data_IF_095392050223
#
_entry.id   IF_095392050223
#
_cell.length_a   1.000
_cell.length_b   1.000
_cell.length_c   1.000
_cell.angle_alpha   90.00
_cell.angle_beta   90.00
_cell.angle_gamma   90.00
#
_symmetry.space_group_name_H-M   'P 1'
#
loop_
_entity.id
_entity.type
_entity.pdbx_description
1 polymer ?
#
# COMPACT_ATOMS: atom_id res chain seq x y z
N UNK A 1 -11.60 -22.87 19.58
CA UNK A 1 -11.73 -21.31 18.86
C UNK A 1 -10.83 -21.79 18.04
N UNK A 2 -11.27 -21.87 16.58
CA UNK A 2 -10.36 -22.06 15.47
C UNK A 2 -9.32 -21.10 15.31
N UNK A 3 -8.69 -22.24 14.24
CA UNK A 3 -6.78 -20.77 13.98
C UNK A 3 -7.65 -19.81 13.56
N UNK A 4 -6.68 -18.78 13.90
CA UNK A 4 -7.38 -17.69 13.57
C UNK A 4 -5.39 -17.25 12.68
N UNK A 5 -6.15 -17.04 11.28
CA UNK A 5 -5.39 -16.92 10.24
C UNK A 5 -5.12 -15.19 10.83
N UNK A 6 -3.90 -15.11 10.39
CA UNK A 6 -2.82 -13.85 10.66
C UNK A 6 -2.90 -13.25 9.28
N UNK A 7 -3.03 -12.04 9.05
CA UNK A 7 -3.16 -11.26 7.88
C UNK A 7 -2.00 -10.20 7.26
N UNK A 8 -0.98 -10.18 7.04
CA UNK A 8 -0.29 -8.89 7.07
C UNK A 8 -0.56 -7.65 6.26
N UNK A 9 -1.62 -7.42 5.43
CA UNK A 9 -2.23 -6.75 4.92
C UNK A 9 -3.53 -6.73 4.19
N UNK A 10 -4.24 -5.52 3.80
CA UNK A 10 -5.45 -5.29 3.01
C UNK A 10 -4.64 -4.56 1.44
N UNK A 11 -5.65 -5.03 0.85
CA UNK A 11 -5.87 -4.65 -0.08
C UNK A 11 -7.44 -4.04 -0.19
N UNK A 12 -7.31 -2.76 -0.13
CA UNK A 12 -8.65 -1.81 0.23
C UNK A 12 -9.33 -1.65 -1.13
N UNK A 13 -11.13 -2.23 -1.15
CA UNK A 13 -11.79 -1.98 -2.36
C UNK A 13 -11.90 -0.47 -2.56
N UNK A 14 -12.33 0.00 -3.55
CA UNK A 14 -13.06 1.57 -3.89
C UNK A 14 -12.56 2.27 -2.54
N UNK A 15 -11.44 3.00 -2.36
CA UNK A 15 -10.74 3.78 -1.93
C UNK A 15 -11.48 4.96 -1.24
N UNK A 16 -12.00 5.74 -2.25
CA UNK A 16 -12.29 6.93 -2.75
C UNK A 16 -14.02 6.96 -2.24
N UNK A 17 -14.26 6.47 -1.44
CA UNK A 17 -15.92 6.22 -0.77
C UNK A 17 -15.97 6.15 0.95
N UNK A 18 -14.75 5.94 1.41
CA UNK A 18 -14.46 6.33 3.17
C UNK A 18 -13.89 7.10 2.93
N UNK A 19 -14.18 8.13 4.08
CA UNK A 19 -13.11 9.23 4.55
C UNK A 19 -11.63 8.94 5.29
N UNK A 20 -10.65 9.82 4.86
CA UNK A 20 -9.63 9.55 5.05
C UNK A 20 -8.74 9.59 6.19
N UNK A 21 -9.50 9.61 7.08
CA UNK A 21 -9.22 9.55 8.83
C UNK A 21 -9.79 8.27 8.57
N UNK A 22 -10.57 7.27 8.48
CA UNK A 22 -10.93 5.87 8.92
C UNK A 22 -9.91 5.39 7.90
N UNK A 23 -9.41 5.40 7.35
CA UNK A 23 -8.43 4.75 6.55
C UNK A 23 -7.24 4.87 7.76
N UNK A 24 -7.04 6.18 8.56
CA UNK A 24 -5.48 6.16 9.37
C UNK A 24 -6.08 5.35 10.07
N UNK A 25 -7.17 5.37 10.50
CA UNK A 25 -7.60 4.21 11.70
C UNK A 25 -7.58 2.87 11.31
N UNK A 26 -8.09 2.43 10.29
CA UNK A 26 -7.92 0.83 10.22
C UNK A 26 -6.21 0.71 9.87
N UNK A 27 -5.59 1.76 9.67
CA UNK A 27 -3.74 1.23 9.61
C UNK A 27 -3.59 1.32 10.77
N UNK A 28 -3.62 2.19 11.83
CA UNK A 28 -3.12 2.34 13.06
C UNK A 28 -3.94 0.44 13.76
N UNK A 29 -4.83 0.03 13.88
CA UNK A 29 -5.42 -0.99 14.61
C UNK A 29 -5.09 -2.04 13.81
N UNK A 30 -4.86 -2.48 12.91
CA UNK A 30 -4.39 -3.68 12.26
C UNK A 30 -3.10 -3.43 12.38
N UNK A 31 -1.89 -2.41 12.38
CA UNK A 31 -0.42 -2.42 13.09
C UNK A 31 -0.46 -3.25 14.33
N UNK A 32 -0.97 -2.25 15.26
CA UNK A 32 -1.10 -2.69 16.52
C UNK A 32 -0.91 -4.33 16.62
N UNK A 33 -2.39 -4.50 16.20
CA UNK A 33 -2.89 -5.97 16.14
C UNK A 33 -1.72 -7.23 15.44
N UNK A 34 -1.45 -6.93 14.30
CA UNK A 34 -0.16 -7.09 14.43
C UNK A 34 1.28 -8.04 14.98
N UNK A 35 1.61 -6.56 15.61
CA UNK A 35 2.51 -6.43 16.37
C UNK A 35 2.22 -7.29 17.62
N UNK A 36 1.25 -7.36 18.18
CA UNK A 36 0.94 -8.36 19.60
C UNK A 36 0.85 -9.78 18.92
N UNK A 37 0.17 -9.97 17.86
CA UNK A 37 0.08 -10.68 17.54
C UNK A 37 1.39 -11.46 17.40
N UNK A 38 2.51 -10.79 16.69
CA UNK A 38 4.17 -11.31 16.60
C UNK A 38 4.55 -11.59 17.94
N UNK A 39 4.42 -10.86 18.90
CA UNK A 39 5.19 -10.53 20.21
C UNK A 39 4.52 -11.54 20.95
N UNK A 40 3.25 -12.31 20.68
CA UNK A 40 2.88 -13.16 21.28
C UNK A 40 2.67 -14.81 20.49
N UNK A 41 3.29 -14.43 19.06
CA UNK A 41 4.06 -15.79 18.30
C UNK A 41 5.09 -16.37 17.97
N UNK A 42 6.10 -15.67 18.68
CA UNK A 42 7.77 -15.33 18.14
C UNK A 42 7.70 -16.69 17.35
N UNK A 43 7.56 -17.81 17.04
CA UNK A 43 7.89 -18.56 16.69
C UNK A 43 7.30 -19.40 15.15
N UNK A 44 6.47 -18.41 14.81
CA UNK A 44 5.22 -18.44 14.14
C UNK A 44 5.39 -16.86 12.90
N UNK A 45 5.90 -15.95 13.47
CA UNK A 45 6.28 -14.69 12.90
C UNK A 45 7.35 -15.14 12.31
N UNK A 46 7.14 -14.89 10.80
CA UNK A 46 7.76 -15.04 9.52
C UNK A 46 8.82 -13.81 9.65
N UNK A 47 8.10 -12.65 9.60
CA UNK A 47 9.20 -11.58 9.75
C UNK A 47 8.60 -10.37 10.55
N UNK A 48 9.38 -9.41 10.87
CA UNK A 48 9.23 -8.04 11.51
C UNK A 48 8.85 -6.76 10.60
N UNK A 49 8.11 -7.11 9.37
CA UNK A 49 7.53 -6.34 8.68
C UNK A 49 6.29 -5.57 9.43
N UNK A 50 5.78 -4.07 9.03
CA UNK A 50 4.84 -3.58 9.23
C UNK A 50 3.11 -3.85 8.77
N UNK A 51 2.35 -3.90 9.24
CA UNK A 51 1.04 -4.21 8.50
C UNK A 51 1.11 -3.11 7.20
N UNK A 52 1.21 -4.03 6.09
CA UNK A 52 0.82 -3.24 4.51
C UNK A 52 -0.94 -3.05 4.26
N UNK A 53 -0.77 -1.40 3.41
CA UNK A 53 -2.02 -1.50 3.09
C UNK A 53 -2.05 -1.13 1.74
N UNK A 54 -2.94 -0.98 0.92
CA UNK A 54 -2.96 -0.74 -0.74
C UNK A 54 -4.38 -0.75 -1.16
N UNK A 55 -4.92 0.27 -1.58
CA UNK A 55 -5.96 0.87 -2.20
C UNK A 55 -5.95 1.03 -3.39
N UNK A 56 -7.64 0.67 -3.76
CA UNK A 56 -8.08 0.78 -5.36
C UNK A 56 -8.69 2.17 -5.33
N UNK A 57 -8.15 3.36 -5.91
CA UNK A 57 -8.99 4.59 -6.22
C UNK A 57 -9.40 4.89 -7.90
N UNK A 58 -10.46 4.53 -8.26
CA UNK A 58 -10.53 4.43 -10.10
C UNK A 58 -10.23 5.96 -9.93
N UNK A 59 -9.16 6.27 -11.00
CA UNK A 59 -8.66 7.52 -11.74
C UNK A 59 -7.54 8.04 -11.00
N UNK A 60 -6.99 7.03 -10.05
CA UNK A 60 -5.85 7.48 -9.13
C UNK A 60 -4.54 6.32 -9.98
N UNK A 61 -3.50 7.78 -11.05
CA UNK A 61 -2.63 7.33 -11.59
C UNK A 61 -0.85 7.83 -10.88
N UNK A 62 0.52 7.52 -10.70
CA UNK A 62 1.06 8.00 -10.30
C UNK A 62 1.50 9.22 -10.27
N UNK A 63 1.11 9.11 -8.92
CA UNK A 63 0.89 10.65 -7.55
C UNK A 63 1.08 10.61 -6.20
N UNK A 64 1.77 11.44 -5.83
CA UNK A 64 1.45 11.76 -4.26
C UNK A 64 0.41 12.08 -3.70
N UNK A 65 -0.65 11.43 -2.99
CA UNK A 65 -2.37 11.80 -3.01
C UNK A 65 -2.14 11.45 -1.67
N UNK A 66 -3.39 11.98 -0.83
CA UNK A 66 -3.50 12.28 0.77
C UNK A 66 -3.30 10.68 1.24
N UNK A 67 -3.95 9.74 0.51
CA UNK A 67 -4.11 8.66 1.19
C UNK A 67 -2.53 7.94 1.81
N UNK A 68 -1.94 8.67 1.11
CA UNK A 68 -0.42 8.01 1.69
C UNK A 68 -0.26 8.78 2.84
N UNK A 69 -0.57 9.70 3.50
CA UNK A 69 -0.53 10.37 4.61
C UNK A 69 -1.79 9.84 5.54
N UNK A 70 -2.76 9.02 5.01
CA UNK A 70 -3.50 8.65 6.10
C UNK A 70 -3.76 6.71 6.10
N UNK A 71 -2.38 6.08 6.32
CA UNK A 71 -1.98 4.81 6.17
C UNK A 71 -2.07 4.15 5.48
N UNK A 72 -2.36 4.41 3.87
CA UNK A 72 -2.04 3.52 2.56
C UNK A 72 -0.62 3.74 2.21
N UNK A 73 0.20 2.34 2.23
CA UNK A 73 1.73 2.16 1.78
C UNK A 73 1.93 2.31 -0.07
N UNK A 74 0.94 1.85 -0.10
CA UNK A 74 0.52 1.89 -1.74
C UNK A 74 -0.73 2.02 -2.31
N UNK A 75 -0.71 2.59 -3.57
CA UNK A 75 -1.92 2.78 -4.52
C UNK A 75 -1.81 2.65 -5.73
N UNK A 76 -2.71 1.73 -6.25
CA UNK A 76 -2.91 1.16 -7.58
C UNK A 76 -2.75 2.10 -8.88
N UNK A 77 -2.09 1.78 -9.58
CA UNK A 77 -1.94 2.82 -10.77
C UNK A 77 -2.70 2.44 -11.69
N UNK A 78 -4.22 2.87 -12.05
CA UNK A 78 -5.15 2.90 -13.38
C UNK A 78 -4.62 3.05 -14.53
N UNK A 79 -3.49 4.05 -14.87
CA UNK A 79 -2.85 4.20 -16.12
C UNK A 79 -1.94 3.20 -16.85
N UNK A 80 -1.44 2.12 -15.64
CA UNK A 80 -0.42 1.30 -16.28
C UNK A 80 -0.82 0.47 -17.33
N UNK A 81 -2.10 0.22 -17.16
CA UNK A 81 -2.89 -0.88 -18.01
C UNK A 81 -2.79 -0.62 -19.21
N UNK A 82 -3.21 0.23 -19.87
CA UNK A 82 -3.45 1.21 -21.30
C UNK A 82 -1.83 1.85 -21.64
N UNK A 83 -1.16 1.87 -20.48
CA UNK A 83 0.53 2.49 -21.16
C UNK A 83 0.95 1.11 -21.87
N UNK A 84 1.10 0.10 -21.15
CA UNK A 84 1.24 -1.60 -20.96
C UNK A 84 0.69 -1.85 -22.46
N UNK A 85 -0.59 -1.64 -22.70
CA UNK A 85 -1.35 -1.90 -24.19
C UNK A 85 -1.12 -1.66 -25.03
N UNK A 86 -0.22 -0.15 -25.10
CA UNK A 86 -0.01 0.31 -26.12
C UNK A 86 1.60 -0.03 -26.53
N UNK A 87 2.29 -0.69 -25.64
CA UNK A 87 3.68 -1.34 -25.59
C UNK A 87 4.10 -2.79 -25.72
N UNK A 88 2.87 -3.32 -26.31
CA UNK A 88 2.82 -4.51 -26.54
C UNK A 88 3.99 -4.91 -27.62
N UNK A 89 3.97 -4.54 -28.35
CA UNK A 89 4.18 -4.95 -29.85
C UNK A 89 5.95 -4.62 -29.76
N UNK A 90 6.88 -4.05 -28.87
CA UNK A 90 7.73 -3.35 -28.14
C UNK A 90 8.14 -3.09 -27.11
N UNK A 91 8.16 -3.98 -26.16
CA UNK A 91 8.82 -3.72 -24.44
C UNK A 91 9.26 -2.32 -23.97
N UNK A 92 10.20 -1.89 -25.10
CA UNK A 92 11.30 -0.66 -25.24
C UNK A 92 10.77 0.72 -25.27
N UNK A 93 9.19 0.44 -25.58
CA UNK A 93 8.44 1.79 -25.40
C UNK A 93 8.38 1.95 -24.31
N UNK A 94 8.35 1.30 -22.90
CA UNK A 94 7.53 1.34 -21.55
C UNK A 94 8.98 1.89 -20.81
N UNK A 95 10.30 2.07 -21.88
CA UNK A 95 10.97 2.95 -20.61
C UNK A 95 10.77 4.28 -20.12
N UNK A 96 10.19 4.96 -21.64
CA UNK A 96 9.25 6.78 -20.46
C UNK A 96 8.74 6.18 -19.96
N UNK A 97 7.53 5.06 -19.68
CA UNK A 97 6.88 5.31 -18.76
C UNK A 97 7.20 4.64 -17.45
N UNK A 98 8.45 3.91 -17.54
CA UNK A 98 9.33 3.43 -16.28
C UNK A 98 9.85 4.61 -15.60
N UNK A 99 10.17 5.32 -16.43
CA UNK A 99 11.16 6.63 -16.39
C UNK A 99 10.06 7.60 -15.45
N UNK A 100 9.42 8.09 -16.09
CA UNK A 100 7.93 8.81 -15.50
C UNK A 100 7.50 8.55 -14.08
N UNK A 101 7.34 7.21 -13.52
CA UNK A 101 6.71 6.82 -13.06
C UNK A 101 8.22 6.83 -11.64
N UNK A 102 9.20 6.45 -11.76
CA UNK A 102 10.16 6.51 -10.97
C UNK A 102 10.76 7.43 -10.59
N UNK A 103 10.57 8.69 -11.58
CA UNK A 103 10.68 10.21 -11.11
C UNK A 103 9.40 10.69 -10.04
N UNK A 104 8.05 10.36 -10.63
CA UNK A 104 7.55 10.84 -9.63
C UNK A 104 7.21 10.00 -8.12
N UNK A 105 7.77 8.88 -7.90
CA UNK A 105 7.91 8.41 -6.97
C UNK A 105 9.50 8.85 -6.33
N UNK A 106 10.02 9.51 -6.93
CA UNK A 106 11.85 9.91 -6.27
C UNK A 106 11.26 11.15 -4.95
N UNK A 107 11.63 10.95 -4.02
CA UNK A 107 10.89 11.61 -2.21
C UNK A 107 9.94 10.90 -1.77
N UNK A 108 9.35 9.78 -2.44
CA UNK A 108 8.55 9.22 -1.51
C UNK A 108 9.08 8.96 0.00
N UNK A 109 9.25 9.29 0.92
CA UNK A 109 9.62 8.88 2.30
C UNK A 109 8.52 8.12 2.61
N UNK A 110 8.44 7.01 3.15
CA UNK A 110 7.81 6.21 3.93
C UNK A 110 7.35 7.33 5.38
N UNK A 111 6.15 8.11 5.60
CA UNK A 111 6.25 7.89 6.91
C UNK A 111 6.27 7.14 7.89
N UNK A 112 6.97 6.40 8.60
CA UNK A 112 7.22 5.29 9.54
C UNK A 112 6.10 5.96 10.54
N UNK A 113 5.23 6.04 10.74
CA UNK A 113 4.42 6.40 11.96
C UNK A 113 5.30 6.26 13.61
N UNK A 114 5.93 7.28 14.26
CA UNK A 114 6.51 6.86 15.20
C UNK A 114 5.74 5.93 16.00
N UNK A 115 7.01 5.10 16.47
CA UNK A 115 6.16 3.65 17.54
C UNK A 115 5.89 4.55 18.74
N UNK A 116 4.50 5.14 19.03
CA UNK A 116 4.02 4.92 20.11
C UNK A 116 4.33 4.08 21.18
N UNK A 117 5.43 4.58 21.63
CA UNK A 117 5.93 4.18 22.45
C UNK A 117 4.69 3.43 24.00
#
# INVERSE_FOLDING_TARGET
>A
MGPRLWIDGFRVDTAKHVELPAWQQLKTEASAALREWKKANPDKALDDKPFWMTGEAWGHGVMQSDYYRHGFDAMINFDYQEQAAKAVDCIAQMDTTWQQMAEKLQGFQRVELPLVA
#
